data_IF_485534305454
#
_entry.id   IF_485534305454
#
_cell.length_a   1.000
_cell.length_b   1.000
_cell.length_c   1.000
_cell.angle_alpha   90.00
_cell.angle_beta   90.00
_cell.angle_gamma   90.00
#
_symmetry.space_group_name_H-M   'P 1'
#
loop_
_entity.id
_entity.type
_entity.pdbx_description
1 polymer ?
#
# COMPACT_ATOMS: atom_id res chain seq x y z
N UNK A 1 5.22 -2.15 7.39
CA UNK A 1 4.81 -1.05 6.74
C UNK A 1 3.29 -0.95 5.70
N UNK A 2 3.59 -1.58 4.80
CA UNK A 2 2.20 -1.70 4.14
C UNK A 2 1.86 -0.38 2.61
N UNK A 3 4.14 0.20 2.62
CA UNK A 3 3.92 1.40 2.04
C UNK A 3 3.96 0.42 0.12
N UNK A 4 4.57 -0.61 -0.07
CA UNK A 4 4.05 -0.72 -1.35
C UNK A 4 3.65 -2.34 -1.28
N UNK A 5 2.41 -2.81 -2.40
CA UNK A 5 2.55 -4.14 -2.20
C UNK A 5 3.04 -4.69 -3.42
N UNK A 6 2.78 -5.96 -2.96
CA UNK A 6 3.61 -7.11 -4.07
C UNK A 6 1.95 -7.74 -4.68
N UNK A 7 2.19 -8.06 -5.75
CA UNK A 7 0.81 -8.97 -6.37
C UNK A 7 1.01 -9.11 -7.82
N UNK A 8 0.07 -10.54 -8.42
CA UNK A 8 0.61 -10.50 -9.89
C UNK A 8 -1.00 -10.61 -10.47
N UNK A 9 -1.07 -10.41 -11.68
CA UNK A 9 -2.14 -10.77 -12.44
C UNK A 9 -1.73 -11.33 -13.39
N UNK A 10 -2.06 -12.83 -13.59
CA UNK A 10 -2.14 -13.74 -14.69
C UNK A 10 -3.06 -14.09 -15.50
N UNK A 11 -3.50 -13.37 -16.69
CA UNK A 11 -4.62 -13.68 -17.42
C UNK A 11 -5.04 -15.37 -17.76
N UNK A 12 -3.86 -16.08 -18.32
CA UNK A 12 -4.22 -17.37 -18.56
C UNK A 12 -4.94 -18.35 -17.51
N UNK A 13 -5.13 -17.83 -16.30
CA UNK A 13 -5.27 -18.70 -15.29
C UNK A 13 -6.77 -18.47 -14.97
N UNK A 14 -7.60 -17.67 -16.00
CA UNK A 14 -8.99 -17.09 -16.08
C UNK A 14 -9.35 -18.45 -16.55
N UNK A 15 -8.69 -18.86 -17.95
CA UNK A 15 -9.16 -19.71 -19.06
C UNK A 15 -8.96 -21.16 -17.95
N UNK A 16 -8.31 -21.36 -16.88
CA UNK A 16 -8.31 -22.69 -16.60
C UNK A 16 -9.46 -23.16 -14.90
N UNK A 17 -10.29 -21.69 -14.92
CA UNK A 17 -10.81 -21.62 -14.02
C UNK A 17 -10.30 -21.22 -12.79
N UNK A 18 -9.29 -20.82 -12.35
CA UNK A 18 -8.68 -20.14 -11.32
C UNK A 18 -8.79 -18.82 -11.29
N UNK A 19 -8.27 -18.08 -9.64
CA UNK A 19 -8.30 -16.80 -9.83
C UNK A 19 -7.16 -16.05 -10.65
N UNK A 20 -7.25 -15.17 -11.30
CA UNK A 20 -5.78 -14.54 -12.44
C UNK A 20 -5.12 -13.50 -11.32
N UNK A 21 -5.72 -13.14 -10.02
CA UNK A 21 -4.91 -12.06 -9.38
C UNK A 21 -4.84 -12.82 -7.89
N UNK A 22 -3.33 -12.57 -7.83
CA UNK A 22 -2.44 -13.15 -6.46
C UNK A 22 -2.02 -11.72 -5.08
N UNK A 23 -2.53 -11.52 -4.74
CA UNK A 23 -2.21 -10.90 -3.48
C UNK A 23 -0.96 -11.32 -2.71
N UNK A 24 0.15 -11.23 -2.65
CA UNK A 24 1.40 -11.73 -1.78
C UNK A 24 1.51 -11.38 -0.65
N UNK A 25 1.61 -9.58 -0.83
CA UNK A 25 1.43 -8.85 0.24
C UNK A 25 0.15 -9.50 1.70
N UNK A 26 0.60 -8.64 2.84
CA UNK A 26 0.19 -9.11 4.45
C UNK A 26 -0.26 -7.30 4.33
N UNK A 27 -1.09 -7.09 5.06
CA UNK A 27 -1.58 -5.79 5.65
C UNK A 27 -0.89 -5.26 6.29
N UNK A 28 -0.51 -3.81 6.40
CA UNK A 28 0.29 -2.80 7.19
C UNK A 28 0.54 -3.57 8.36
N UNK A 29 1.81 -3.54 8.91
CA UNK A 29 2.14 -3.87 10.59
C UNK A 29 2.11 -2.61 11.68
N UNK A 30 1.65 -1.22 11.02
CA UNK A 30 1.28 -0.20 11.95
C UNK A 30 2.64 0.62 11.68
N UNK A 31 3.32 0.55 11.41
CA UNK A 31 4.87 1.16 11.33
C UNK A 31 5.16 2.15 10.30
N UNK A 32 4.21 2.83 9.43
CA UNK A 32 4.23 3.49 8.18
C UNK A 32 4.72 4.67 8.60
N UNK A 33 4.39 5.21 9.26
CA UNK A 33 5.04 6.70 9.75
C UNK A 33 6.65 6.27 10.03
N UNK A 34 6.88 5.40 10.72
CA UNK A 34 8.27 5.44 11.00
C UNK A 34 8.92 4.75 9.66
N UNK A 35 8.36 4.08 9.15
CA UNK A 35 9.06 4.17 7.72
C UNK A 35 9.50 5.30 6.96
N UNK A 36 8.20 6.08 6.57
CA UNK A 36 8.56 7.12 6.06
C UNK A 36 9.67 8.16 6.76
N UNK A 37 9.21 8.03 7.93
CA UNK A 37 10.68 8.80 8.95
C UNK A 37 12.21 8.37 9.24
N UNK A 38 12.67 7.24 8.12
CA UNK A 38 13.60 6.69 8.67
C UNK A 38 14.21 7.08 6.70
N UNK A 39 13.67 7.70 5.98
CA UNK A 39 14.31 8.02 4.41
C UNK A 39 14.46 9.71 4.37
N UNK A 40 15.59 10.16 4.32
CA UNK A 40 15.88 11.64 3.46
C UNK A 40 15.07 11.80 2.94
N UNK A 41 14.27 11.46 2.14
CA UNK A 41 13.30 12.31 0.92
C UNK A 41 12.39 12.44 1.90
N UNK A 42 11.72 11.80 3.06
CA UNK A 42 10.15 12.50 3.48
C UNK A 42 10.96 13.32 4.67
N UNK A 43 11.98 13.09 5.12
CA UNK A 43 12.74 13.88 6.56
C UNK A 43 13.23 15.24 6.18
N UNK A 44 13.66 15.89 5.10
CA UNK A 44 13.20 16.61 4.02
C UNK A 44 11.91 17.64 4.05
N UNK A 45 10.84 17.02 4.05
CA UNK A 45 9.66 18.02 4.05
C UNK A 45 9.40 18.24 5.75
N UNK A 46 9.40 17.53 6.69
CA UNK A 46 9.35 17.55 8.07
C UNK A 46 9.87 18.20 8.43
N UNK A 47 11.30 18.93 7.93
CA UNK A 47 12.17 19.73 8.26
C UNK A 47 11.69 21.18 7.97
N UNK A 48 11.58 21.08 6.79
CA UNK A 48 11.05 22.58 6.27
C UNK A 48 9.73 23.03 6.55
N UNK A 49 8.60 22.13 6.60
CA UNK A 49 7.28 22.68 6.59
C UNK A 49 6.76 21.46 7.74
N UNK A 50 7.02 21.43 8.88
CA UNK A 50 6.44 19.78 9.86
C UNK A 50 5.39 20.05 9.63
N UNK A 51 4.31 21.19 9.92
CA UNK A 51 2.83 21.03 9.68
C UNK A 51 2.07 20.47 8.25
N UNK A 52 2.63 21.08 7.61
CA UNK A 52 2.37 20.61 6.27
C UNK A 52 2.90 18.82 5.98
N UNK A 53 3.82 18.76 6.11
CA UNK A 53 3.97 17.10 6.29
C UNK A 53 3.39 16.22 7.18
N UNK A 54 2.54 16.80 8.63
CA UNK A 54 2.19 15.81 9.47
C UNK A 54 0.61 15.49 8.57
N UNK A 55 0.09 16.45 7.67
CA UNK A 55 -1.11 16.76 7.23
C UNK A 55 -0.90 15.30 5.80
N UNK A 56 0.75 15.92 5.08
CA UNK A 56 0.44 14.56 4.09
C UNK A 56 0.64 13.83 4.55
N UNK A 57 1.37 13.20 5.36
CA UNK A 57 1.96 11.79 6.01
C UNK A 57 0.42 10.80 6.73
N UNK A 58 0.07 11.67 7.30
CA UNK A 58 -1.37 10.91 7.37
C UNK A 58 -2.61 10.78 6.46
N UNK A 59 -2.33 11.84 5.15
CA UNK A 59 -3.36 11.33 4.25
C UNK A 59 -2.43 10.18 3.14
N UNK A 60 -0.86 10.47 3.46
CA UNK A 60 -0.26 9.04 2.55
C UNK A 60 -0.82 7.85 3.53
N UNK A 61 -1.01 7.61 4.59
CA UNK A 61 -1.05 6.43 5.52
C UNK A 61 -2.80 6.25 5.20
N UNK A 62 -3.49 6.93 5.02
CA UNK A 62 -4.76 6.09 4.89
C UNK A 62 -5.05 6.26 3.59
N UNK A 63 -4.33 6.79 2.39
CA UNK A 63 -3.84 6.15 1.40
C UNK A 63 -3.12 4.88 1.23
N UNK A 64 -2.86 4.68 1.69
CA UNK A 64 -1.63 2.99 1.29
C UNK A 64 -2.68 1.96 2.26
N UNK A 65 -3.66 2.33 3.22
CA UNK A 65 -4.51 1.61 3.63
C UNK A 65 -6.30 1.00 2.93
N UNK A 66 -5.94 2.29 1.78
CA UNK A 66 -7.39 1.92 1.40
C UNK A 66 -6.88 1.73 -0.03
N UNK A 67 -5.92 1.72 -0.04
CA UNK A 67 -4.78 0.65 -1.73
C UNK A 67 -5.14 -1.00 -1.26
N UNK A 68 -4.55 -1.09 0.03
CA UNK A 68 -4.48 -2.37 0.79
C UNK A 68 -5.70 -3.15 0.75
N UNK A 69 -7.11 -2.38 1.13
CA UNK A 69 -8.11 -3.27 0.89
C UNK A 69 -9.04 -2.93 -0.46
N UNK A 70 -8.46 -2.01 -1.51
CA UNK A 70 -8.82 -2.29 -2.99
C UNK A 70 -7.96 -3.59 -3.24
N UNK A 71 -7.03 -3.52 -3.25
CA UNK A 71 -6.29 -4.77 -3.96
C UNK A 71 -7.41 -6.10 -3.15
N UNK A 72 -7.51 -6.27 -1.68
CA UNK A 72 -8.26 -7.20 -1.40
C UNK A 72 -9.58 -7.46 -1.73
N UNK A 73 -10.23 -6.59 -2.02
CA UNK A 73 -11.71 -6.48 -3.61
C UNK A 73 -11.27 -6.90 -4.51
N UNK A 74 -10.15 -6.87 -5.09
CA UNK A 74 -9.94 -7.83 -6.34
C UNK A 74 -9.36 -9.15 -6.00
N UNK A 75 -8.71 -9.47 -5.03
CA UNK A 75 -8.70 -10.70 -4.82
C UNK A 75 -10.64 -11.50 -4.89
N UNK A 76 -11.22 -11.18 -4.15
CA UNK A 76 -12.62 -11.45 -4.06
C UNK A 76 -13.33 -11.28 -5.22
N UNK A 77 -13.05 -10.42 -6.26
CA UNK A 77 -13.59 -10.05 -7.25
C UNK A 77 -13.77 -10.85 -8.37
N UNK A 78 -12.40 -12.18 -8.16
CA UNK A 78 -11.75 -12.67 -9.19
C UNK A 78 -11.90 -14.13 -8.68
N UNK A 79 -12.61 -14.36 -7.75
CA UNK A 79 -12.68 -15.74 -6.85
C UNK A 79 -13.48 -15.94 -7.82
#
# INVERSE_FOLDING_TARGET
AGYWNLFSFNPALKAEGKNPFTLTSKPGDGTYQEFLNNETRYSRLTRSFPERAAKLFAASEEAAKARYEHLLRLVELYK
#
